data_IF_543289211905
#
_entry.id   IF_543289211905
#
_cell.length_a   1.000
_cell.length_b   1.000
_cell.length_c   1.000
_cell.angle_alpha   90.00
_cell.angle_beta   90.00
_cell.angle_gamma   90.00
#
_symmetry.space_group_name_H-M   'P 1'
#
loop_
_entity.id
_entity.type
_entity.pdbx_description
1 polymer ?
#
# COMPACT_ATOMS: atom_id res chain seq x y z
N UNK A 1 0.23 6.96 13.22
CA UNK A 1 -0.73 6.04 12.12
C UNK A 1 -0.19 5.97 10.79
N UNK A 2 -0.04 4.69 10.23
CA UNK A 2 -0.10 4.63 8.88
C UNK A 2 -1.91 4.64 8.14
N UNK A 3 -2.59 5.24 7.73
CA UNK A 3 -3.13 5.30 6.62
C UNK A 3 -3.30 4.79 5.45
N UNK A 4 -4.09 3.62 5.14
CA UNK A 4 -3.95 2.99 3.75
C UNK A 4 -5.44 3.28 3.33
N UNK A 5 -5.18 3.52 1.79
CA UNK A 5 -6.83 3.78 1.13
C UNK A 5 -6.74 2.69 -0.12
N UNK A 6 -6.83 1.61 -0.65
CA UNK A 6 -7.09 1.12 -1.49
C UNK A 6 -8.47 1.36 -2.49
N UNK A 7 -7.57 1.47 -3.48
CA UNK A 7 -8.76 2.12 -4.65
C UNK A 7 -9.53 1.08 -5.36
N UNK A 8 -10.59 0.66 -5.56
CA UNK A 8 -11.26 -0.40 -6.15
C UNK A 8 -12.10 0.09 -7.26
N UNK A 9 -12.22 -0.55 -8.58
CA UNK A 9 -12.91 -0.33 -9.42
C UNK A 9 -14.69 -0.81 -9.74
N UNK A 10 -15.36 -0.78 -10.43
CA UNK A 10 -16.35 -0.75 -10.49
C UNK A 10 -16.59 -2.70 -11.06
N UNK A 11 -15.74 -3.06 -11.13
CA UNK A 11 -15.43 -4.69 -10.93
C UNK A 11 -14.89 -5.66 -9.83
N UNK A 12 -14.86 -4.55 -8.78
CA UNK A 12 -14.59 -5.26 -7.47
C UNK A 12 -13.08 -5.45 -7.36
N UNK A 13 -12.14 -4.96 -8.58
CA UNK A 13 -10.99 -4.97 -8.66
C UNK A 13 -10.20 -4.07 -8.34
N UNK A 14 -8.62 -4.35 -7.34
CA UNK A 14 -8.33 -3.06 -7.05
C UNK A 14 -7.34 -3.04 -7.87
N UNK A 15 -7.45 -1.77 -7.57
CA UNK A 15 -7.11 -0.52 -9.28
C UNK A 15 -5.57 -0.07 -8.76
N UNK A 16 -5.53 0.33 -7.15
CA UNK A 16 -4.51 1.31 -6.43
C UNK A 16 -4.33 1.37 -5.28
N UNK A 17 -3.23 2.12 -4.82
CA UNK A 17 -3.49 2.16 -3.44
C UNK A 17 -2.70 3.40 -3.19
N UNK A 18 -3.04 4.14 -2.13
CA UNK A 18 -2.63 5.56 -1.71
C UNK A 18 -2.48 5.34 0.25
N UNK A 19 -1.01 6.02 0.32
CA UNK A 19 -0.75 5.40 1.83
C UNK A 19 0.13 6.45 2.28
N UNK A 20 -0.42 7.15 3.32
CA UNK A 20 0.52 7.92 3.77
C UNK A 20 0.70 7.66 5.75
N UNK A 21 2.14 8.97 6.23
CA UNK A 21 2.17 8.17 7.43
C UNK A 21 3.59 6.87 7.89
N UNK A 22 4.00 6.31 7.13
CA UNK A 22 5.06 5.44 7.28
C UNK A 22 6.34 5.97 7.15
N UNK A 23 6.79 7.55 6.91
CA UNK A 23 8.01 8.16 7.12
C UNK A 23 8.20 8.65 9.02
N UNK A 24 7.57 8.27 9.74
CA UNK A 24 8.41 8.28 11.37
C UNK A 24 8.48 9.31 11.78
N UNK A 25 7.70 10.59 10.88
CA UNK A 25 7.96 11.64 12.02
C UNK A 25 6.90 12.17 12.17
N UNK A 26 6.32 11.26 13.00
CA UNK A 26 4.85 11.40 14.16
C UNK A 26 5.44 12.30 15.17
N UNK A 27 4.54 13.42 15.62
CA UNK A 27 4.98 14.30 17.00
C UNK A 27 4.40 13.43 18.10
N UNK A 28 3.68 12.76 17.96
CA UNK A 28 3.39 11.35 19.04
C UNK A 28 3.90 9.93 18.63
N UNK A 29 5.39 9.63 18.57
CA UNK A 29 5.74 8.52 18.66
C UNK A 29 5.26 7.23 19.22
N UNK A 30 5.22 6.05 18.73
CA UNK A 30 4.47 4.88 19.57
C UNK A 30 5.65 3.70 19.60
N UNK A 31 5.91 3.57 20.96
CA UNK A 31 6.62 1.87 21.08
C UNK A 31 6.57 1.00 19.58
N UNK A 32 7.58 0.78 19.09
CA UNK A 32 7.08 -0.21 17.82
C UNK A 32 6.31 0.52 16.60
N UNK A 33 5.83 1.41 16.30
CA UNK A 33 5.40 2.30 15.35
C UNK A 33 6.59 1.89 14.08
N UNK A 34 8.05 2.14 14.48
CA UNK A 34 8.99 1.65 13.70
C UNK A 34 9.11 -0.03 13.03
N UNK A 35 8.46 -0.36 13.85
CA UNK A 35 8.71 -2.11 13.03
C UNK A 35 7.22 -2.27 11.90
N UNK A 36 5.93 -1.49 12.68
CA UNK A 36 5.19 -1.61 11.73
C UNK A 36 5.25 -1.17 10.06
N UNK A 37 5.90 0.67 10.64
CA UNK A 37 6.40 1.01 9.47
C UNK A 37 7.53 0.36 8.31
N UNK A 38 8.39 -0.45 8.73
CA UNK A 38 9.52 -0.96 8.24
C UNK A 38 8.53 -2.15 7.54
N UNK A 39 8.02 -3.14 8.11
CA UNK A 39 6.64 -3.97 7.67
C UNK A 39 6.23 -3.63 6.22
N UNK A 40 5.60 -2.40 6.46
CA UNK A 40 4.45 -1.41 5.15
C UNK A 40 5.24 -1.33 4.08
N UNK A 41 6.04 -0.55 4.15
CA UNK A 41 7.11 -0.29 3.64
C UNK A 41 7.64 -1.33 2.52
N UNK A 42 8.28 -2.50 3.17
CA UNK A 42 9.20 -3.44 2.80
C UNK A 42 8.21 -3.76 1.49
N UNK A 43 6.45 -4.41 2.60
CA UNK A 43 5.72 -4.70 1.24
C UNK A 43 4.82 -4.24 0.20
N UNK A 44 4.96 -3.03 0.33
CA UNK A 44 4.48 -1.97 -0.83
C UNK A 44 5.53 -1.53 -1.77
N UNK A 45 6.81 -1.64 -1.48
CA UNK A 45 7.84 -1.23 -2.39
C UNK A 45 7.93 -2.65 -3.37
N UNK A 46 8.22 -3.69 -2.40
CA UNK A 46 8.40 -5.17 -2.94
C UNK A 46 6.88 -5.41 -4.22
N UNK A 47 5.88 -4.92 -3.94
CA UNK A 47 5.05 -4.92 -4.65
C UNK A 47 5.02 -4.03 -6.47
N UNK A 48 5.27 -2.96 -6.07
CA UNK A 48 5.85 -1.71 -7.05
C UNK A 48 6.96 -2.67 -7.69
N UNK A 49 7.84 -2.93 -7.04
CA UNK A 49 9.35 -3.40 -8.24
C UNK A 49 8.74 -4.43 -9.02
N UNK A 50 7.93 -5.51 -8.03
CA UNK A 50 7.33 -6.82 -8.87
C UNK A 50 6.39 -6.72 -9.76
N UNK A 51 5.69 -5.47 -10.14
CA UNK A 51 4.33 -5.31 -11.04
C UNK A 51 5.61 -4.96 -12.08
N UNK A 52 6.25 -3.67 -11.73
CA UNK A 52 7.50 -2.97 -12.99
C UNK A 52 8.17 -4.47 -13.28
N UNK A 53 8.92 -5.34 -12.74
CA UNK A 53 9.96 -6.40 -13.39
C UNK A 53 9.67 -7.85 -13.71
N UNK A 54 8.28 -8.15 -13.17
CA UNK A 54 7.41 -9.47 -14.00
C UNK A 54 5.91 -9.38 -14.27
N UNK A 55 5.96 -7.75 -14.70
CA UNK A 55 4.41 -7.55 -15.27
C UNK A 55 4.53 -6.72 -16.29
N UNK A 56 3.26 -6.58 -17.58
CA UNK A 56 3.48 -5.66 -18.61
C UNK A 56 2.65 -4.56 -18.34
N UNK A 57 2.21 -4.61 -16.66
CA UNK A 57 1.22 -3.32 -16.62
C UNK A 57 1.75 -2.12 -16.67
N UNK A 58 0.64 -1.27 -17.14
CA UNK A 58 1.03 0.06 -17.01
C UNK A 58 0.55 0.87 -15.86
N UNK A 59 1.20 1.74 -14.92
CA UNK A 59 1.07 2.06 -13.94
C UNK A 59 1.89 3.44 -13.64
N UNK A 60 1.28 4.47 -12.60
CA UNK A 60 1.82 5.58 -12.12
C UNK A 60 1.88 5.32 -10.67
N UNK A 61 3.60 5.38 -10.33
CA UNK A 61 3.59 5.66 -8.87
C UNK A 61 4.97 6.94 -8.26
N UNK A 62 4.21 7.42 -7.17
CA UNK A 62 4.95 8.28 -6.48
C UNK A 62 5.49 8.12 -5.09
N UNK A 63 6.38 8.66 -4.55
CA UNK A 63 6.65 8.28 -3.40
C UNK A 63 7.47 9.44 -3.07
N UNK A 64 6.87 9.99 -1.54
CA UNK A 64 7.34 11.52 -1.32
C UNK A 64 8.09 11.36 0.12
N UNK A 65 9.23 10.97 0.21
CA UNK A 65 10.03 10.78 1.41
C UNK A 65 9.75 11.61 2.53
N UNK A 66 9.20 13.04 2.36
CA UNK A 66 8.77 13.82 3.26
C UNK A 66 7.97 13.99 4.49
N UNK A 67 6.79 13.75 3.45
CA UNK A 67 5.35 13.70 3.62
C UNK A 67 5.07 11.77 4.31
N UNK A 68 6.05 10.99 4.02
CA UNK A 68 5.63 9.49 4.08
C UNK A 68 4.88 9.57 3.26
N UNK A 69 4.28 9.91 1.80
CA UNK A 69 3.06 9.23 1.45
C UNK A 69 3.70 8.27 0.03
N UNK A 70 3.00 7.51 -0.31
CA UNK A 70 2.87 6.63 -1.22
C UNK A 70 1.82 6.34 -2.19
N UNK A 71 2.14 6.39 -3.69
CA UNK A 71 0.87 6.63 -4.53
C UNK A 71 0.97 5.39 -5.60
N UNK A 72 0.21 4.52 -5.34
CA UNK A 72 0.30 3.70 -7.03
C UNK A 72 -1.07 3.42 -7.25
N UNK A 73 -0.78 3.39 -8.64
CA UNK A 73 -2.25 3.11 -9.36
C UNK A 73 -1.89 2.49 -11.17
N UNK A 74 -2.71 1.35 -11.24
CA UNK A 74 -2.83 1.41 -12.56
C UNK A 74 -2.74 2.28 -13.49
N UNK A 75 -3.16 2.54 -14.78
CA UNK A 75 -3.16 3.31 -15.60
C UNK A 75 -4.23 2.23 -16.67
N UNK A 76 -3.71 1.26 -16.90
CA UNK A 76 -4.24 0.21 -17.58
C UNK A 76 -4.99 -0.70 -16.87
N UNK A 77 -5.38 -2.08 -18.06
CA UNK A 77 -6.07 -2.96 -17.23
C UNK A 77 -4.88 -3.49 -16.94
N UNK A 78 -4.43 -4.28 -15.32
CA UNK A 78 -3.84 -4.98 -14.73
C UNK A 78 -3.91 -6.13 -15.60
N UNK A 79 -3.09 -7.16 -15.76
CA UNK A 79 -2.79 -8.39 -16.05
C UNK A 79 -3.18 -9.29 -14.98
N UNK A 80 -2.90 -10.62 -15.18
CA UNK A 80 -3.37 -11.67 -14.28
C UNK A 80 -2.41 -11.58 -13.24
N UNK A 81 -0.70 -11.26 -13.30
CA UNK A 81 0.36 -11.27 -12.43
C UNK A 81 0.07 -9.70 -11.61
N UNK A 82 0.01 -8.81 -12.21
CA UNK A 82 -0.25 -7.49 -11.69
C UNK A 82 -1.09 -7.22 -10.60
N UNK A 83 -2.15 -8.08 -10.92
CA UNK A 83 -3.56 -8.28 -10.10
C UNK A 83 -3.53 -9.54 -8.90
N UNK A 84 -2.32 -10.36 -9.31
CA UNK A 84 -2.10 -11.47 -8.03
C UNK A 84 -1.04 -10.57 -6.97
N UNK A 85 -0.10 -9.70 -7.66
CA UNK A 85 0.86 -8.73 -6.67
C UNK A 85 0.17 -7.77 -5.80
N UNK A 86 -0.48 -7.33 -6.38
CA UNK A 86 -1.68 -6.30 -5.75
C UNK A 86 -2.49 -6.73 -4.47
N UNK A 87 -3.04 -7.55 -5.37
CA UNK A 87 -3.70 -9.03 -4.06
C UNK A 87 -3.12 -9.46 -2.84
N UNK A 88 -1.58 -9.57 -3.07
CA UNK A 88 -0.62 -10.31 -2.06
C UNK A 88 -0.73 -8.82 -1.57
N UNK A 89 -0.35 -8.05 -1.86
CA UNK A 89 -0.02 -6.68 -0.77
C UNK A 89 -1.14 -6.21 -0.12
N UNK A 90 -2.37 -6.41 -0.98
CA UNK A 90 -3.63 -6.02 0.12
C UNK A 90 -3.58 -7.13 1.50
N UNK A 91 -3.93 -8.42 1.17
CA UNK A 91 -3.82 -9.49 2.24
C UNK A 91 -2.44 -9.17 3.09
N UNK A 92 -1.36 -8.60 2.69
CA UNK A 92 0.03 -8.57 3.74
C UNK A 92 -0.59 -7.78 4.61
N UNK A 93 -1.31 -6.49 4.08
CA UNK A 93 -1.79 -5.15 4.63
C UNK A 93 -2.47 -5.40 6.14
N UNK A 94 -3.49 -6.41 5.45
CA UNK A 94 -4.56 -6.68 5.76
C UNK A 94 -4.33 -7.23 7.50
N UNK A 95 -3.23 -8.82 7.05
CA UNK A 95 -2.67 -9.78 8.03
C UNK A 95 -1.86 -8.46 9.30
N UNK A 96 -1.66 -7.11 8.92
CA UNK A 96 -1.28 -6.38 9.80
C UNK A 96 -1.92 -5.60 10.35
N UNK A 97 -3.07 -5.23 9.91
CA UNK A 97 -4.10 -4.28 10.04
C UNK A 97 -4.80 -5.15 11.66
N UNK A 98 -4.90 -6.68 11.11
CA UNK A 98 -5.51 -7.83 12.26
C UNK A 98 -4.66 -7.55 13.17
N UNK A 99 -3.42 -7.70 13.26
CA UNK A 99 -2.53 -8.29 14.28
C UNK A 99 -2.01 -6.74 15.14
N UNK A 100 -2.08 -5.75 14.68
CA UNK A 100 -1.43 -4.74 15.28
C UNK A 100 -2.79 -3.16 15.28
N UNK A 101 -3.28 -3.22 13.80
CA UNK A 101 -4.59 -2.28 14.38
C UNK A 101 -4.27 -0.61 14.35
N UNK A 102 -5.22 0.23 14.97
CA UNK A 102 -5.18 1.30 15.90
C UNK A 102 -4.07 0.77 17.32
N UNK A 103 -3.73 1.88 17.56
CA UNK A 103 -3.29 3.26 16.82
C UNK A 103 -1.88 3.15 15.41
N UNK A 104 -1.69 2.13 15.12
CA UNK A 104 -0.19 1.66 13.83
C UNK A 104 -0.90 1.58 12.31
N UNK A 105 -1.85 1.04 12.34
CA UNK A 105 -2.75 1.22 11.00
C UNK A 105 -3.67 1.39 10.44
N UNK A 106 -4.38 1.57 9.56
CA UNK A 106 -5.97 1.78 9.21
C UNK A 106 -6.01 1.33 7.66
N UNK A 107 -6.91 0.29 7.51
CA UNK A 107 -7.06 0.17 5.79
C UNK A 107 -8.69 0.54 5.64
N UNK A 108 -8.83 1.22 3.95
CA UNK A 108 -9.67 1.79 3.97
C UNK A 108 -9.84 1.21 2.57
N UNK A 109 -11.40 1.49 2.30
CA UNK A 109 -11.94 0.81 0.36
C UNK A 109 -12.57 2.04 -0.17
N UNK A 110 -11.89 2.39 -1.73
CA UNK A 110 -12.95 3.68 -1.98
C UNK A 110 -12.84 2.95 -3.35
N UNK A 111 -13.99 3.41 -3.96
CA UNK A 111 -14.87 3.00 -5.03
C UNK A 111 -14.30 3.90 -6.20
N UNK A 112 -13.45 4.14 -6.71
CA UNK A 112 -13.20 4.78 -8.37
C UNK A 112 -13.40 4.68 -10.02
#
# INVERSE_FOLDING_TARGET
MIDVTVLVDSGNCYCGILMSGHAGHADDYQEGQELVCSAVSALTLNMANSVEHFTDAVFEAEAEEESGTFRFRFTGKADAGATLLMNSLIFGLTDIEEEYGEPYIKIRYKEV
#
